data_IF_743284956499
#
_entry.id   IF_743284956499
#
_cell.length_a   1.000
_cell.length_b   1.000
_cell.length_c   1.000
_cell.angle_alpha   90.00
_cell.angle_beta   90.00
_cell.angle_gamma   90.00
#
_symmetry.space_group_name_H-M   'P 1'
#
loop_
_entity.id
_entity.type
_entity.pdbx_description
1 polymer ?
#
# COMPACT_ATOMS: atom_id res chain seq x y z
N UNK A 1 4.38 -8.82 10.28
CA UNK A 1 4.34 -8.84 8.64
C UNK A 1 2.75 -8.65 8.63
N UNK A 2 2.33 -7.82 7.62
CA UNK A 2 0.77 -7.21 6.87
C UNK A 2 0.67 -5.86 7.76
N UNK A 3 -0.77 -6.33 7.69
CA UNK A 3 -1.92 -6.93 7.20
C UNK A 3 -2.41 -7.17 6.11
N UNK A 4 -3.15 -7.85 5.31
CA UNK A 4 -3.41 -7.99 4.26
C UNK A 4 -2.99 -9.30 3.05
N UNK A 5 -2.78 -8.86 1.92
CA UNK A 5 -2.90 -9.77 0.70
C UNK A 5 -1.02 -9.20 0.62
N UNK A 6 -0.60 -10.55 -0.13
CA UNK A 6 1.29 -10.25 -0.35
C UNK A 6 0.87 -10.76 -2.14
N UNK A 7 2.11 -10.15 -2.71
CA UNK A 7 2.02 -10.38 -3.69
C UNK A 7 3.03 -11.48 -4.77
N UNK A 8 2.72 -11.84 -5.36
CA UNK A 8 3.75 -12.61 -6.22
C UNK A 8 3.69 -12.02 -7.85
N UNK A 9 5.01 -11.42 -7.99
CA UNK A 9 5.63 -11.12 -9.70
C UNK A 9 5.39 -11.31 -10.31
N UNK A 10 5.65 -11.10 -11.55
CA UNK A 10 5.67 -11.65 -12.67
C UNK A 10 7.11 -12.05 -13.23
N UNK A 11 8.10 -12.09 -12.06
CA UNK A 11 9.44 -13.18 -11.73
C UNK A 11 9.15 -14.61 -11.55
N UNK A 12 7.53 -14.56 -11.21
CA UNK A 12 7.65 -15.66 -9.72
C UNK A 12 7.73 -15.48 -9.13
N UNK A 13 8.63 -14.74 -8.17
CA UNK A 13 9.10 -14.24 -6.67
C UNK A 13 7.72 -14.01 -5.95
N UNK A 14 7.79 -14.68 -4.78
CA UNK A 14 6.40 -14.06 -3.51
C UNK A 14 6.88 -12.96 -3.08
N UNK A 15 6.21 -12.34 -2.70
CA UNK A 15 6.40 -11.21 -1.64
C UNK A 15 5.49 -10.41 -0.72
N UNK A 16 6.11 -10.47 0.99
CA UNK A 16 5.16 -10.76 2.26
C UNK A 16 5.23 -9.33 2.61
N UNK A 17 4.42 -8.19 2.17
CA UNK A 17 4.64 -6.66 3.16
C UNK A 17 4.70 -7.31 4.70
N UNK A 18 5.87 -6.28 5.44
CA UNK A 18 6.17 -6.50 7.03
C UNK A 18 6.41 -4.94 7.24
N UNK A 19 6.45 -5.19 8.64
CA UNK A 19 7.58 -3.89 9.11
C UNK A 19 8.32 -4.41 10.61
N UNK A 20 9.07 -3.54 10.93
CA UNK A 20 9.66 -3.74 12.21
C UNK A 20 9.71 -2.48 13.03
N UNK A 21 10.33 -2.78 14.13
CA UNK A 21 10.85 -1.83 14.86
C UNK A 21 12.58 -2.28 15.57
N UNK A 22 13.62 -1.60 14.60
CA UNK A 22 14.67 -2.09 14.72
C UNK A 22 14.89 -1.32 15.97
N UNK A 23 15.77 -2.10 16.93
CA UNK A 23 16.64 -1.83 18.27
C UNK A 23 17.09 -0.96 18.00
N UNK A 24 17.32 0.59 18.53
CA UNK A 24 18.89 0.94 18.72
C UNK A 24 20.20 0.57 19.48
N UNK A 25 21.07 0.98 18.58
CA UNK A 25 22.21 0.38 19.58
C UNK A 25 21.88 0.69 20.97
N UNK A 26 23.14 -0.41 21.45
CA UNK A 26 23.07 0.22 23.16
C UNK A 26 24.41 1.32 22.98
N UNK A 27 24.42 2.35 24.26
CA UNK A 27 25.34 2.69 24.37
C UNK A 27 26.45 2.05 25.15
N UNK A 28 27.71 1.61 24.73
CA UNK A 28 28.66 0.75 25.06
C UNK A 28 28.15 -0.58 25.57
N UNK A 29 27.41 -1.10 24.38
CA UNK A 29 26.95 -2.34 24.19
C UNK A 29 26.30 -2.79 25.16
N UNK A 30 26.20 -1.88 26.49
CA UNK A 30 25.44 -2.29 27.79
C UNK A 30 24.02 -1.58 27.74
N UNK A 31 24.46 -0.07 27.66
CA UNK A 31 23.03 0.71 28.24
C UNK A 31 21.69 1.02 26.90
N UNK A 32 20.97 0.77 26.44
CA UNK A 32 19.75 0.65 25.67
C UNK A 32 19.99 2.55 25.26
N UNK A 33 20.13 2.84 24.45
CA UNK A 33 19.82 4.48 24.26
C UNK A 33 18.08 4.74 24.09
N UNK A 34 17.99 5.86 25.45
CA UNK A 34 16.48 6.55 25.58
C UNK A 34 15.77 6.63 24.52
N UNK A 35 15.85 6.37 23.23
CA UNK A 35 14.87 6.82 21.93
C UNK A 35 14.15 5.25 21.88
N UNK A 36 12.40 6.36 21.42
CA UNK A 36 11.81 5.11 20.99
C UNK A 36 12.18 4.83 19.89
N UNK A 37 12.15 3.50 19.84
CA UNK A 37 12.41 2.52 18.41
C UNK A 37 11.00 2.80 17.28
N UNK A 38 11.66 3.51 16.31
CA UNK A 38 10.70 3.64 15.02
C UNK A 38 10.11 2.71 14.30
N UNK A 39 9.01 2.66 13.82
CA UNK A 39 8.95 1.72 12.86
C UNK A 39 9.52 1.99 11.33
N UNK A 40 10.04 0.41 10.90
CA UNK A 40 10.00 0.51 9.21
C UNK A 40 9.63 -0.37 8.56
N UNK A 41 9.18 -0.41 7.41
CA UNK A 41 8.25 -1.27 6.50
C UNK A 41 9.74 -1.75 5.92
N UNK A 42 9.33 -3.03 5.69
CA UNK A 42 10.18 -3.91 4.53
C UNK A 42 9.41 -4.79 4.34
N UNK A 43 9.75 -5.78 3.03
CA UNK A 43 9.20 -7.08 3.02
C UNK A 43 9.70 -8.25 2.85
N UNK A 44 9.13 -9.38 3.08
CA UNK A 44 9.95 -10.64 2.87
C UNK A 44 9.84 -11.46 1.67
N UNK A 45 10.92 -12.30 0.70
CA UNK A 45 10.70 -12.53 -0.48
C UNK A 45 10.96 -13.87 -0.66
N UNK A 46 10.39 -14.85 -1.61
CA UNK A 46 11.14 -16.09 -1.32
C UNK A 46 10.94 -16.05 -3.51
N UNK A 47 12.03 -16.94 -3.74
CA UNK A 47 12.66 -17.16 -5.47
C UNK A 47 12.47 -18.41 -5.80
N UNK A 48 11.68 -19.34 -4.78
CA UNK A 48 11.78 -21.03 -5.16
C UNK A 48 10.58 -21.48 -4.20
N UNK A 49 9.23 -20.62 -4.60
CA UNK A 49 8.08 -21.04 -4.46
C UNK A 49 7.50 -20.98 -2.61
N UNK A 50 8.32 -20.54 -2.08
CA UNK A 50 7.69 -20.27 -0.58
C UNK A 50 8.76 -21.62 0.36
N UNK A 51 9.98 -21.97 -0.31
CA UNK A 51 10.26 -22.82 0.29
C UNK A 51 11.65 -21.65 1.50
N UNK A 52 12.04 -20.68 0.51
CA UNK A 52 13.33 -20.52 1.29
C UNK A 52 12.68 -18.79 1.81
N UNK A 53 12.84 -17.82 2.56
CA UNK A 53 12.60 -16.63 2.55
C UNK A 53 13.53 -15.57 3.18
N UNK A 54 13.72 -14.66 2.32
CA UNK A 54 15.27 -13.50 2.77
C UNK A 54 14.17 -12.24 3.13
N UNK A 55 15.06 -11.68 4.09
CA UNK A 55 14.26 -10.24 4.23
C UNK A 55 15.01 -9.59 3.64
N UNK A 56 14.39 -8.24 2.97
CA UNK A 56 14.77 -7.06 2.20
C UNK A 56 15.08 -5.84 3.31
N UNK A 57 15.44 -4.99 3.00
CA UNK A 57 15.96 -4.10 3.32
C UNK A 57 14.82 -2.93 3.90
N UNK A 58 14.94 -2.42 5.14
CA UNK A 58 14.44 -1.54 6.01
C UNK A 58 14.33 -0.23 5.07
N UNK A 59 12.93 0.09 5.00
CA UNK A 59 12.62 1.48 4.34
C UNK A 59 13.40 2.94 4.58
N UNK A 60 14.21 3.15 4.40
CA UNK A 60 14.56 4.77 4.54
C UNK A 60 13.75 5.83 4.64
N UNK A 61 14.26 7.16 4.74
CA UNK A 61 13.34 8.62 4.68
C UNK A 61 12.39 8.53 5.94
N UNK A 62 11.90 7.63 6.68
CA UNK A 62 11.16 7.77 7.85
C UNK A 62 10.62 6.97 8.41
N UNK A 63 9.88 6.88 9.57
CA UNK A 63 8.83 6.05 10.29
C UNK A 63 7.88 6.06 8.92
N UNK A 64 7.58 4.09 9.31
CA UNK A 64 6.68 3.74 8.40
C UNK A 64 6.09 2.20 8.96
N UNK A 65 4.95 2.06 9.14
CA UNK A 65 4.40 1.25 9.66
C UNK A 65 3.38 0.15 8.60
N UNK A 66 2.75 -0.44 8.73
CA UNK A 66 1.94 -1.61 8.08
C UNK A 66 1.79 -0.76 6.75
N UNK A 67 2.07 -1.88 5.63
CA UNK A 67 2.51 -1.11 4.10
C UNK A 67 1.84 -2.48 3.09
N UNK A 68 1.53 -2.16 2.13
CA UNK A 68 1.34 -3.11 0.85
C UNK A 68 2.20 -2.49 -0.40
N UNK A 69 1.98 -3.89 -0.77
CA UNK A 69 3.14 -3.47 -2.35
C UNK A 69 2.21 -3.79 -3.15
N UNK A 70 2.92 -3.76 -4.89
CA UNK A 70 1.98 -3.68 -6.03
C UNK A 70 3.35 -3.76 -7.34
N UNK A 71 3.34 -4.53 -8.17
CA UNK A 71 4.31 -4.60 -9.34
C UNK A 71 3.76 -3.63 -10.25
N UNK A 72 4.29 -2.81 -10.43
CA UNK A 72 3.82 -1.40 -11.59
C UNK A 72 4.95 -1.98 -12.89
N UNK A 73 4.09 -1.69 -14.21
CA UNK A 73 5.18 -1.75 -15.42
C UNK A 73 4.59 -0.15 -15.54
N UNK A 74 5.73 0.61 -16.30
CA UNK A 74 6.46 1.71 -16.70
C UNK A 74 6.21 1.31 -18.25
N UNK A 75 6.10 1.61 -19.27
CA UNK A 75 5.99 1.64 -20.92
C UNK A 75 7.47 1.58 -21.04
N UNK A 76 8.32 0.44 -21.40
CA UNK A 76 9.77 -0.01 -22.04
C UNK A 76 10.48 0.44 -21.22
N UNK A 77 10.50 0.32 -19.73
CA UNK A 77 11.40 0.24 -18.22
C UNK A 77 10.97 -1.13 -17.93
N UNK A 78 11.97 -1.87 -16.81
CA UNK A 78 11.95 -2.53 -16.06
C UNK A 78 10.57 -2.61 -14.89
N UNK A 79 9.83 -3.58 -14.49
CA UNK A 79 9.23 -3.20 -13.62
C UNK A 79 9.66 -3.20 -12.08
N UNK A 80 8.42 -2.35 -11.48
CA UNK A 80 8.64 -1.55 -10.10
C UNK A 80 8.20 -2.23 -9.14
N UNK A 81 8.61 -2.58 -7.88
CA UNK A 81 7.55 -3.03 -6.95
C UNK A 81 7.06 -1.95 -6.08
N UNK A 82 6.13 -1.26 -6.14
CA UNK A 82 5.31 0.32 -6.05
C UNK A 82 4.98 -0.10 -4.06
N UNK A 83 5.21 0.71 -3.18
CA UNK A 83 5.00 0.15 -1.40
C UNK A 83 4.41 1.61 -1.09
N UNK A 84 3.38 1.30 -0.72
CA UNK A 84 2.75 2.60 0.10
C UNK A 84 2.34 1.93 1.69
N UNK A 85 3.06 2.86 2.55
CA UNK A 85 2.92 2.63 4.03
C UNK A 85 2.35 3.60 4.92
N UNK A 86 1.62 2.95 5.98
CA UNK A 86 1.43 3.87 7.04
C UNK A 86 2.34 4.91 7.25
N UNK A 87 2.01 6.36 7.73
CA UNK A 87 3.11 7.36 8.13
C UNK A 87 2.74 8.26 9.14
N UNK A 88 3.47 8.82 9.98
CA UNK A 88 3.26 10.12 10.87
C UNK A 88 3.34 11.11 9.60
N UNK A 89 2.31 12.37 9.90
CA UNK A 89 2.86 13.17 9.39
C UNK A 89 0.96 13.75 8.08
N UNK A 90 -0.27 12.75 7.72
CA UNK A 90 -0.96 13.50 7.92
C UNK A 90 -1.19 12.90 6.09
N UNK A 91 0.16 12.25 5.51
CA UNK A 91 -0.31 11.54 4.64
C UNK A 91 0.55 9.85 4.25
N UNK A 92 0.37 9.03 3.09
CA UNK A 92 0.92 7.74 3.16
C UNK A 92 2.49 8.28 2.76
N UNK A 93 3.31 7.27 3.33
CA UNK A 93 4.68 7.75 2.72
C UNK A 93 4.76 6.35 1.34
N UNK A 94 5.27 6.74 0.47
CA UNK A 94 5.75 5.60 -1.22
C UNK A 94 6.97 5.86 -1.30
N UNK A 95 7.09 4.27 -1.22
CA UNK A 95 8.34 3.90 -2.13
C UNK A 95 8.56 2.97 -3.18
N UNK A 96 9.68 3.10 -3.84
CA UNK A 96 9.79 2.08 -4.91
C UNK A 96 11.07 1.34 -4.92
N UNK A 97 10.93 -0.18 -5.27
CA UNK A 97 12.26 -0.95 -5.44
C UNK A 97 11.94 -1.33 -6.44
N UNK A 98 13.61 -1.83 -7.25
CA UNK A 98 13.47 -1.83 -9.09
C UNK A 98 14.47 -3.04 -8.51
N UNK A 99 14.67 -4.03 -7.21
CA UNK A 99 14.88 -5.22 -7.71
C UNK A 99 14.33 -6.00 -6.64
N UNK A 100 12.97 -6.13 -6.78
CA UNK A 100 11.96 -6.83 -6.40
C UNK A 100 11.88 -7.24 -5.10
N UNK A 101 12.40 -5.98 -4.13
CA UNK A 101 11.78 -5.94 -2.60
C UNK A 101 13.23 -5.69 -2.08
N UNK A 102 14.30 -5.92 -2.34
CA UNK A 102 15.69 -5.96 -1.75
C UNK A 102 15.96 -4.88 -1.04
N UNK A 103 15.99 -3.84 -2.04
CA UNK A 103 16.11 -2.47 -1.65
C UNK A 103 15.09 -1.55 -2.22
N UNK A 104 14.27 -0.39 -1.12
CA UNK A 104 13.67 0.60 -1.24
C UNK A 104 14.49 1.84 -1.60
N UNK A 105 14.05 2.51 -2.35
CA UNK A 105 14.90 3.88 -2.34
C UNK A 105 14.38 4.58 -0.59
N UNK A 106 15.00 6.22 -0.63
CA UNK A 106 13.98 6.62 0.50
C UNK A 106 12.62 6.95 0.38
N UNK A 107 11.73 6.80 1.21
CA UNK A 107 10.09 7.20 1.04
C UNK A 107 10.01 8.69 1.06
N UNK A 108 9.37 8.55 0.31
CA UNK A 108 8.78 10.39 -0.24
C UNK A 108 7.40 10.55 0.66
N UNK A 109 6.49 11.64 0.13
CA UNK A 109 5.78 11.64 1.26
C UNK A 109 4.78 11.99 -0.20
N UNK A 110 3.43 11.41 -0.39
CA UNK A 110 2.23 11.28 -1.08
C UNK A 110 0.99 12.10 -0.73
N UNK A 111 1.00 13.18 -0.55
CA UNK A 111 0.00 14.33 0.07
C UNK A 111 -1.74 14.34 -0.70
N UNK A 112 -1.63 13.34 -2.18
CA UNK A 112 -3.12 13.28 -2.66
C UNK A 112 -3.28 11.72 -1.70
N UNK A 113 -2.60 11.02 -1.16
CA UNK A 113 -2.92 10.14 0.33
C UNK A 113 -2.96 10.19 1.34
N UNK A 114 -4.12 10.79 2.01
CA UNK A 114 -4.41 11.43 3.13
C UNK A 114 -4.42 10.41 4.72
N UNK A 115 -3.87 10.89 5.37
CA UNK A 115 -3.85 9.47 6.19
C UNK A 115 -4.02 10.75 7.71
N UNK A 116 -5.11 9.40 8.48
CA UNK A 116 -5.49 10.83 9.66
C UNK A 116 -4.54 10.62 10.94
N UNK A 117 -4.41 11.57 11.82
CA UNK A 117 -3.06 11.65 13.22
C UNK A 117 -3.08 10.26 13.53
N UNK A 118 -4.31 9.36 13.86
CA UNK A 118 -3.32 7.99 14.29
C UNK A 118 -3.06 7.18 13.31
N UNK A 119 -3.13 7.45 11.78
CA UNK A 119 -2.86 6.73 11.15
C UNK A 119 -3.79 5.26 11.08
N UNK A 120 -4.29 4.58 9.74
CA UNK A 120 -4.73 3.50 9.55
C UNK A 120 -3.98 2.41 8.34
N UNK A 121 -4.22 1.59 8.50
CA UNK A 121 -3.78 0.65 7.16
C UNK A 121 -4.64 1.03 6.06
N UNK A 122 -4.58 0.95 4.89
CA UNK A 122 -5.03 0.71 3.67
C UNK A 122 -4.53 -0.29 2.78
N UNK A 123 -5.43 -0.31 1.48
CA UNK A 123 -4.51 -1.29 0.57
C UNK A 123 -4.19 -1.17 -0.45
N UNK A 124 -3.88 -1.80 -1.48
CA UNK A 124 -2.95 -1.18 -2.60
C UNK A 124 -2.87 -2.62 -3.59
N UNK A 125 -3.28 -2.38 -4.65
CA UNK A 125 -3.54 -3.58 -5.61
C UNK A 125 -2.98 -2.33 -6.97
N UNK A 126 -2.43 -3.65 -8.38
CA UNK A 126 -1.80 -3.04 -9.53
C UNK A 126 -2.66 -4.28 -10.71
N UNK A 127 -3.30 -3.19 -11.77
CA UNK A 127 -4.42 -3.91 -12.18
C UNK A 127 -3.76 -2.94 -13.63
N UNK A 128 -4.77 -3.85 -15.01
CA UNK A 128 -4.58 -3.22 -16.44
C UNK A 128 -4.74 -4.28 -17.10
N UNK A 129 -5.41 -3.63 -18.31
CA UNK A 129 -5.96 -4.07 -19.88
C UNK A 129 -5.18 -5.10 -20.26
N UNK A 130 -4.29 -5.63 -19.82
CA UNK A 130 -3.30 -7.13 -20.15
C UNK A 130 -2.54 -6.35 -21.32
N UNK A 131 -0.99 -7.31 -21.60
CA UNK A 131 -0.44 -6.95 -22.72
C UNK A 131 0.77 -6.02 -21.85
N UNK A 132 1.71 -5.72 -22.92
CA UNK A 132 3.04 -4.81 -22.13
C UNK A 132 2.27 -3.35 -21.44
N UNK A 133 0.82 -3.13 -21.68
CA UNK A 133 0.37 -1.59 -20.87
C UNK A 133 0.73 -1.66 -19.41
N UNK A 134 0.53 -0.04 -19.70
CA UNK A 134 1.18 0.03 -17.92
C UNK A 134 0.07 -0.19 -16.94
N UNK A 135 0.52 -0.59 -15.92
CA UNK A 135 -0.59 -1.20 -14.78
C UNK A 135 -0.91 0.18 -13.86
N UNK A 136 -2.20 0.29 -14.12
CA UNK A 136 -3.15 1.46 -12.81
C UNK A 136 -2.69 0.57 -11.49
N UNK A 137 -2.61 1.42 -10.62
CA UNK A 137 -2.87 1.40 -9.07
C UNK A 137 -4.45 1.95 -8.24
N UNK A 138 -4.76 0.84 -7.77
CA UNK A 138 -5.56 1.22 -7.27
C UNK A 138 -5.99 0.56 -5.82
N UNK A 139 -5.79 2.15 -4.69
CA UNK A 139 -6.02 2.01 -3.06
C UNK A 139 -7.42 2.69 -2.61
N UNK A 140 -7.60 1.83 -1.36
CA UNK A 140 -8.56 1.93 -0.41
C UNK A 140 -8.10 2.08 0.79
N UNK A 141 -8.77 3.21 1.36
CA UNK A 141 -8.46 3.76 2.50
C UNK A 141 -9.17 4.71 3.24
N UNK A 142 -9.42 4.85 4.70
CA UNK A 142 -10.46 6.09 5.21
C UNK A 142 -9.75 7.18 4.65
N UNK A 143 -11.16 8.12 4.08
CA UNK A 143 -10.64 9.15 3.13
C UNK A 143 -10.82 10.50 4.69
N UNK A 144 -11.60 10.68 5.29
CA UNK A 144 -11.59 11.83 6.46
C UNK A 144 -10.13 11.90 6.93
N UNK A 145 -9.76 12.98 7.36
CA UNK A 145 -8.39 13.59 7.64
C UNK A 145 -7.79 13.86 8.81
N UNK A 146 -9.11 13.65 9.86
CA UNK A 146 -9.41 13.95 11.27
C UNK A 146 -9.68 12.46 11.97
N UNK A 147 -10.03 11.47 11.59
CA UNK A 147 -10.72 10.14 11.94
C UNK A 147 -10.72 9.39 11.00
N UNK A 148 -10.35 7.79 11.46
CA UNK A 148 -11.17 6.29 10.39
C UNK A 148 -12.25 6.73 9.90
N UNK A 149 -12.95 6.91 9.34
CA UNK A 149 -14.20 7.09 8.29
C UNK A 149 -13.86 7.37 6.88
N UNK A 150 -15.35 7.23 6.23
CA UNK A 150 -15.51 7.16 4.90
C UNK A 150 -14.38 6.73 3.66
N UNK A 151 -14.62 5.20 3.98
CA UNK A 151 -13.79 4.53 3.18
C UNK A 151 -13.40 4.65 1.23
N UNK A 152 -12.49 5.58 1.55
CA UNK A 152 -12.35 6.04 0.00
C UNK A 152 -11.50 5.23 -1.03
N UNK A 153 -12.53 5.00 -2.19
CA UNK A 153 -11.26 4.37 -3.37
C UNK A 153 -10.78 5.04 -3.97
N UNK A 154 -9.36 4.71 -4.81
CA UNK A 154 -8.38 6.03 -5.08
C UNK A 154 -7.93 5.26 -6.41
N UNK A 155 -7.67 5.96 -7.47
CA UNK A 155 -6.80 5.57 -8.85
C UNK A 155 -5.71 6.23 -9.14
N UNK A 156 -4.61 5.48 -9.77
CA UNK A 156 -3.66 6.41 -10.34
C UNK A 156 -3.51 5.68 -11.65
N UNK A 157 -3.67 6.05 -12.42
CA UNK A 157 -2.68 5.58 -14.02
C UNK A 157 -1.87 6.07 -14.26
N UNK A 158 -1.44 6.58 -14.03
CA UNK A 158 0.40 7.17 -13.85
C UNK A 158 1.71 6.69 -12.93
N UNK A 159 1.12 5.35 -12.57
CA UNK A 159 2.57 5.39 -11.19
C UNK A 159 3.69 5.22 -12.32
N UNK A 160 4.53 5.76 -10.98
CA UNK A 160 4.71 6.16 -10.19
C UNK A 160 4.38 7.23 -9.91
N UNK A 161 3.95 8.10 -10.55
CA UNK A 161 3.84 9.51 -10.04
C UNK A 161 2.64 9.66 -9.48
N UNK A 162 3.47 10.09 -8.25
CA UNK A 162 2.29 10.54 -7.17
C UNK A 162 1.68 11.91 -7.09
N UNK A 163 1.16 12.61 -8.20
CA UNK A 163 0.48 13.66 -8.35
C UNK A 163 -0.64 13.04 -9.41
N UNK A 164 -0.47 11.92 -9.92
CA UNK A 164 -1.85 10.71 -10.77
C UNK A 164 -2.70 10.34 -9.76
N UNK A 165 -2.64 10.47 -8.60
CA UNK A 165 -3.51 10.05 -7.22
C UNK A 165 -4.98 10.78 -7.57
N UNK A 166 -6.10 10.08 -8.08
CA UNK A 166 -7.45 10.59 -7.76
C UNK A 166 -8.21 9.86 -6.93
N UNK A 167 -9.39 10.65 -6.09
CA UNK A 167 -10.05 10.13 -5.47
C UNK A 167 -11.02 9.90 -6.03
N UNK A 168 -12.01 8.27 -6.64
CA UNK A 168 -12.92 8.23 -7.16
C UNK A 168 -13.89 8.90 -6.56
N UNK A 169 -14.59 7.81 -5.75
CA UNK A 169 -15.96 7.93 -4.69
C UNK A 169 -15.76 7.17 -3.31
N UNK A 170 -16.18 7.04 -2.34
CA UNK A 170 -16.76 7.03 -0.88
C UNK A 170 -17.32 5.73 -1.11
N UNK A 171 -16.68 4.25 -0.89
CA UNK A 171 -16.84 2.94 -0.68
C UNK A 171 -18.33 2.57 0.36
N UNK A 172 -17.99 3.25 1.18
CA UNK A 172 -18.57 3.17 2.37
C UNK A 172 -17.90 4.13 3.41
N UNK A 173 -19.37 5.02 3.63
CA UNK A 173 -19.41 5.85 4.70
C UNK A 173 -19.57 5.59 5.79
N UNK A 174 -19.03 6.75 7.13
CA UNK A 174 -19.09 6.30 8.27
C UNK A 174 -18.33 5.41 8.83
N UNK A 175 -18.59 4.97 9.84
CA UNK A 175 -17.07 4.47 10.40
C UNK A 175 -16.19 3.32 9.71
N UNK A 176 -15.03 3.41 9.12
CA UNK A 176 -14.42 2.58 8.28
C UNK A 176 -12.99 2.45 8.67
N UNK A 177 -12.40 1.04 9.05
CA UNK A 177 -11.14 1.29 9.20
C UNK A 177 -9.53 0.06 8.32
N UNK A 178 -9.57 -0.69 8.56
CA UNK A 178 -8.89 -1.66 7.82
C UNK A 178 -9.11 -2.09 6.63
N UNK A 179 -8.79 -1.91 5.20
CA UNK A 179 -9.16 -2.94 4.32
C UNK A 179 -8.31 -4.08 3.46
N UNK A 180 -8.81 -4.41 2.47
CA UNK A 180 -8.00 -5.28 1.55
C UNK A 180 -8.46 -5.71 0.35
N UNK A 181 -7.70 -5.06 -0.62
CA UNK A 181 -8.36 -5.71 -1.79
C UNK A 181 -7.99 -6.49 -2.95
N UNK A 182 -8.30 -7.28 -3.23
CA UNK A 182 -8.60 -8.09 -4.72
C UNK A 182 -8.55 -7.68 -6.20
N UNK A 183 -7.94 -7.94 -7.20
CA UNK A 183 -8.45 -8.33 -8.78
C UNK A 183 -9.51 -9.53 -8.47
N UNK A 184 -10.97 -9.31 -9.28
CA UNK A 184 -11.40 -10.28 -8.98
C UNK A 184 -11.18 -10.56 -10.56
N UNK A 185 -10.89 -10.29 -11.90
CA UNK A 185 -11.42 -9.99 -13.07
C UNK A 185 -10.44 -9.50 -14.03
N UNK A 186 -9.48 -9.66 -14.94
CA UNK A 186 -8.99 -9.11 -15.59
C UNK A 186 -10.22 -7.55 -16.46
N UNK A 187 -11.64 -7.71 -16.55
CA UNK A 187 -12.14 -6.39 -16.45
C UNK A 187 -12.57 -5.94 -15.62
N UNK A 188 -11.87 -5.49 -15.21
CA UNK A 188 -11.42 -4.32 -13.93
C UNK A 188 -12.61 -4.60 -13.02
N UNK A 189 -13.18 -5.94 -11.98
CA UNK A 189 -14.10 -5.95 -11.33
C UNK A 189 -13.20 -6.25 -9.96
N UNK A 190 -13.21 -5.71 -8.77
CA UNK A 190 -12.80 -5.30 -7.50
C UNK A 190 -13.66 -6.06 -6.39
N UNK A 191 -12.93 -6.75 -5.45
CA UNK A 191 -13.31 -7.15 -4.08
C UNK A 191 -12.51 -6.48 -3.10
N UNK A 192 -13.34 -5.50 -2.48
CA UNK A 192 -12.84 -4.90 -1.12
C UNK A 192 -13.51 -5.73 0.28
N UNK A 193 -12.52 -5.91 1.05
CA UNK A 193 -13.19 -6.46 2.64
C UNK A 193 -12.36 -5.09 2.92
N UNK A 194 -13.25 -4.93 4.37
CA UNK A 194 -13.31 -3.63 5.26
C UNK A 194 -13.61 -3.82 6.47
N UNK A 195 -13.10 -3.21 7.68
CA UNK A 195 -13.72 -2.83 8.82
C UNK A 195 -14.77 -1.63 8.82
N UNK A 196 -15.93 -1.90 9.43
CA UNK A 196 -16.82 -0.95 9.09
C UNK A 196 -17.57 -1.39 10.68
N UNK A 197 -18.77 -0.32 10.73
CA UNK A 197 -19.77 -0.18 11.58
C UNK A 197 -20.67 0.92 12.09
N UNK A 198 -21.64 0.72 12.88
CA UNK A 198 -22.56 2.11 13.14
C UNK A 198 -21.94 3.19 14.56
N UNK A 199 -21.28 2.38 15.39
CA UNK A 199 -20.54 3.42 16.00
C UNK A 199 -19.03 3.61 15.89
N UNK A 200 -18.86 2.37 15.57
CA UNK A 200 -17.14 1.96 15.51
C UNK A 200 -16.45 1.33 14.16
N UNK A 201 -15.50 1.05 14.15
CA UNK A 201 -15.01 0.43 12.91
C UNK A 201 -14.65 -0.99 12.83
N UNK A 202 -14.63 -1.46 14.48
CA UNK A 202 -14.11 -2.37 14.94
C UNK A 202 -15.77 -3.53 15.27
N UNK A 203 -17.26 -3.32 14.45
CA UNK A 203 -18.35 -3.96 15.00
C UNK A 203 -18.15 -5.32 13.51
N UNK A 204 -17.68 -4.83 12.34
CA UNK A 204 -18.19 -5.96 11.32
C UNK A 204 -16.92 -5.85 10.31
N UNK A 205 -17.07 -7.18 9.55
CA UNK A 205 -16.20 -7.53 8.21
C UNK A 205 -16.81 -7.24 7.27
N UNK A 206 -17.00 -6.06 6.47
CA UNK A 206 -17.92 -5.95 4.84
C UNK A 206 -17.53 -6.54 4.04
N UNK A 207 -17.66 -6.91 3.18
CA UNK A 207 -17.22 -7.34 1.64
C UNK A 207 -18.06 -6.26 1.00
N UNK A 208 -17.65 -5.89 -0.45
CA UNK A 208 -18.38 -5.33 -1.41
C UNK A 208 -17.25 -5.81 -2.81
N UNK A 209 -18.26 -5.90 -3.94
CA UNK A 209 -17.59 -5.78 -5.46
C UNK A 209 -18.10 -4.91 -5.90
N UNK A 210 -17.38 -4.31 -6.46
CA UNK A 210 -17.29 -3.23 -7.72
C UNK A 210 -16.47 -3.46 -8.92
N UNK A 211 -17.17 -2.47 -9.64
CA UNK A 211 -16.19 -2.16 -11.44
C UNK A 211 -15.82 -0.93 -11.15
N UNK A 212 -14.61 -0.55 -12.11
CA UNK A 212 -14.51 0.82 -12.84
C UNK A 212 -15.41 0.97 -13.90
N UNK A 213 -15.95 1.77 -14.27
CA UNK A 213 -16.85 2.51 -15.31
C UNK A 213 -15.62 2.85 -16.21
N UNK A 214 -15.87 2.90 -17.55
CA UNK A 214 -14.76 3.05 -18.60
C UNK A 214 -14.55 5.18 -18.23
N UNK A 215 -15.41 5.41 -18.19
CA UNK A 215 -15.62 7.01 -17.41
C UNK A 215 -14.32 7.40 -16.86
N UNK A 216 -14.07 6.53 -15.88
CA UNK A 216 -13.32 6.60 -14.44
C UNK A 216 -11.93 5.63 -14.86
N UNK A 217 -11.78 5.68 -16.38
CA UNK A 217 -10.28 4.95 -16.62
C UNK A 217 -9.77 5.92 -17.55
N UNK A 218 -10.39 6.75 -18.04
CA UNK A 218 -10.00 8.17 -18.56
C UNK A 218 -8.80 8.64 -17.79
N UNK A 219 -7.66 8.78 -18.92
CA UNK A 219 -7.08 10.26 -18.03
C UNK A 219 -7.95 11.74 -18.09
N UNK A 220 -7.65 12.60 -17.24
CA UNK A 220 -8.29 13.81 -17.57
C UNK A 220 -7.29 14.30 -19.05
N UNK A 221 -8.25 15.01 -19.72
CA UNK A 221 -7.14 15.86 -21.24
C UNK A 221 -6.82 16.54 -20.20
N UNK A 222 -6.15 17.20 -20.76
CA UNK A 222 -5.75 19.29 -20.02
C UNK A 222 -6.47 20.08 -21.18
#
# INVERSE_FOLDING_TARGET
VGPGHGVQLASGRLVVPAYAYPVRGRLCGAVPLPCPARPRALVFYSDDGGRGWQKGALVAGGPTGECQVAEISIGGRAPLLYCSARAPGGCRAVTFSADGGLRFQPSGRCQALGEPPRGCQGSLVSFGAGGEAPRWLLYSHPSHRRCRRDLGIYLNPSPPDGAGWRRLWVLQSGPAGYSDLAVVCPGGHFGCLFECGATSSCEEIAFCLFSLSSSQQQPEEP
#
